data_IF_330703678596
#
_entry.id   IF_330703678596
#
_cell.length_a   1.000
_cell.length_b   1.000
_cell.length_c   1.000
_cell.angle_alpha   90.00
_cell.angle_beta   90.00
_cell.angle_gamma   90.00
#
_symmetry.space_group_name_H-M   'P 1'
#
loop_
_entity.id
_entity.type
_entity.pdbx_description
1 polymer ?
#
# COMPACT_ATOMS: atom_id res chain seq x y z
N UNK A 1 20.43 1.43 -35.90
CA UNK A 1 19.72 2.46 -35.44
C UNK A 1 18.01 2.26 -35.41
N UNK A 2 17.70 2.07 -33.72
CA UNK A 2 16.64 2.17 -33.32
C UNK A 2 15.67 3.50 -33.71
N UNK A 3 14.46 3.52 -34.17
CA UNK A 3 13.46 4.58 -33.62
C UNK A 3 12.59 4.59 -32.58
N UNK A 4 12.56 5.37 -31.88
CA UNK A 4 11.50 5.13 -30.36
C UNK A 4 10.43 5.50 -30.91
N UNK A 5 9.25 5.16 -30.89
CA UNK A 5 7.71 5.42 -31.39
C UNK A 5 7.32 6.46 -29.94
N UNK A 6 6.00 6.42 -30.28
CA UNK A 6 5.35 7.21 -29.51
C UNK A 6 5.61 7.22 -28.03
N UNK A 7 6.33 7.33 -27.08
CA UNK A 7 6.34 7.16 -25.87
C UNK A 7 5.55 8.06 -24.93
N UNK A 8 4.25 7.01 -24.56
CA UNK A 8 3.27 7.67 -23.65
C UNK A 8 3.51 7.24 -22.14
N UNK A 9 3.68 8.60 -21.68
CA UNK A 9 4.46 8.88 -20.40
C UNK A 9 3.16 8.53 -19.26
N UNK A 10 2.76 6.65 -19.00
CA UNK A 10 1.78 6.38 -17.45
C UNK A 10 2.03 6.93 -16.00
N UNK A 11 2.20 8.17 -15.74
CA UNK A 11 2.70 8.12 -14.44
C UNK A 11 1.95 6.79 -12.97
N UNK A 12 2.86 5.67 -13.05
CA UNK A 12 2.34 4.13 -12.44
C UNK A 12 3.06 4.27 -11.35
N UNK A 13 3.40 5.43 -10.15
CA UNK A 13 3.29 5.56 -9.02
C UNK A 13 2.02 5.13 -8.59
N UNK A 14 2.19 3.22 -7.62
CA UNK A 14 1.51 3.27 -6.62
C UNK A 14 1.89 1.68 -6.24
N UNK A 15 2.22 1.22 -6.29
CA UNK A 15 2.71 -0.17 -4.97
C UNK A 15 4.17 0.43 -3.75
N UNK A 16 4.04 1.58 -3.70
CA UNK A 16 5.15 2.22 -2.23
C UNK A 16 4.18 1.89 -1.03
N UNK A 17 5.01 1.57 0.00
CA UNK A 17 4.19 1.04 1.29
C UNK A 17 2.87 2.86 1.34
N UNK A 18 2.39 2.46 1.51
CA UNK A 18 1.02 3.43 1.30
C UNK A 18 0.58 3.51 3.11
N UNK A 19 0.85 4.89 3.50
CA UNK A 19 0.47 5.23 5.16
C UNK A 19 -1.02 4.99 4.75
N UNK A 20 -1.66 5.06 6.23
CA UNK A 20 -2.80 4.70 6.31
C UNK A 20 -3.79 5.81 5.63
N UNK A 21 -3.00 7.31 6.04
CA UNK A 21 -3.88 8.67 5.75
C UNK A 21 -3.34 8.74 4.54
N UNK A 22 -2.53 8.32 3.68
CA UNK A 22 -2.62 7.88 2.16
C UNK A 22 -3.77 7.19 1.26
N UNK A 23 -3.77 5.86 2.00
CA UNK A 23 -4.85 4.85 2.06
C UNK A 23 -6.34 5.90 2.09
N UNK A 24 -6.83 6.31 2.93
CA UNK A 24 -8.04 6.86 3.52
C UNK A 24 -8.40 7.89 2.57
N UNK A 25 -7.34 8.84 2.07
CA UNK A 25 -7.39 10.09 1.24
C UNK A 25 -7.85 9.76 -0.53
N UNK A 26 -7.40 8.55 -0.61
CA UNK A 26 -8.38 7.72 -1.93
C UNK A 26 -9.30 7.24 -1.80
N UNK A 27 -10.55 7.49 -0.64
CA UNK A 27 -11.88 7.38 -0.54
C UNK A 27 -12.55 8.13 -0.14
N UNK A 28 -13.80 8.23 -1.15
CA UNK A 28 -14.90 9.15 -1.16
C UNK A 28 -15.83 9.14 0.30
N UNK A 29 -15.91 9.88 1.20
CA UNK A 29 -16.85 10.61 1.99
C UNK A 29 -17.94 9.25 2.59
N UNK A 30 -19.01 8.65 1.09
CA UNK A 30 -19.60 7.52 1.50
C UNK A 30 -19.07 6.27 1.88
N UNK A 31 -17.50 6.25 1.99
CA UNK A 31 -16.90 4.72 1.65
C UNK A 31 -16.72 4.74 3.34
N UNK A 32 -16.53 5.57 3.75
CA UNK A 32 -15.89 6.17 5.19
C UNK A 32 -17.54 5.27 6.27
N UNK A 33 -17.72 4.48 5.77
CA UNK A 33 -19.12 3.52 6.63
C UNK A 33 -19.41 3.75 8.00
N UNK A 34 -18.08 2.62 8.51
CA UNK A 34 -17.87 2.28 9.70
C UNK A 34 -17.27 3.63 10.80
N UNK A 35 -16.63 4.34 10.39
CA UNK A 35 -16.29 6.30 11.00
C UNK A 35 -17.73 6.62 11.19
N UNK A 36 -18.30 6.47 9.66
CA UNK A 36 -19.83 7.36 10.10
C UNK A 36 -20.41 6.70 11.67
N UNK A 37 -21.08 5.92 10.83
CA UNK A 37 -21.61 5.06 12.52
C UNK A 37 -21.11 5.20 13.47
N UNK A 38 -20.20 4.68 13.62
CA UNK A 38 -19.04 5.13 15.03
C UNK A 38 -19.87 6.63 15.51
N UNK A 39 -19.50 7.57 14.70
CA UNK A 39 -20.19 9.18 14.95
C UNK A 39 -21.17 9.32 15.23
N UNK A 40 -22.36 9.19 13.80
CA UNK A 40 -23.63 8.41 14.64
C UNK A 40 -23.81 7.98 16.01
N UNK A 41 -24.29 6.78 15.77
CA UNK A 41 -24.27 6.19 17.23
C UNK A 41 -24.03 6.57 18.77
N UNK A 42 -22.50 7.47 18.60
CA UNK A 42 -21.79 8.37 19.67
C UNK A 42 -22.49 9.61 20.07
N UNK A 43 -22.73 10.13 18.88
CA UNK A 43 -23.90 11.83 18.93
C UNK A 43 -25.11 11.46 19.54
N UNK A 44 -25.90 10.43 19.34
CA UNK A 44 -27.31 10.05 19.96
C UNK A 44 -27.21 9.74 21.23
N UNK A 45 -26.16 8.91 21.78
CA UNK A 45 -26.81 8.12 22.89
C UNK A 45 -26.31 9.25 23.78
N UNK A 46 -25.29 10.98 23.62
CA UNK A 46 -25.16 11.80 24.35
C UNK A 46 -26.49 12.39 25.25
N UNK A 47 -27.36 12.35 24.51
CA UNK A 47 -28.91 13.19 25.26
C UNK A 47 -29.99 11.65 26.24
N UNK A 48 -29.53 10.39 25.91
CA UNK A 48 -30.01 9.83 26.37
C UNK A 48 -29.12 8.90 27.89
N UNK A 49 -29.38 9.72 29.09
CA UNK A 49 -28.64 9.96 30.66
C UNK A 49 -28.58 8.75 30.78
N UNK A 50 -28.27 7.36 30.09
CA UNK A 50 -27.30 6.37 30.31
C UNK A 50 -25.51 6.49 30.06
N UNK A 51 -24.93 7.44 31.07
CA UNK A 51 -23.78 6.83 31.12
C UNK A 51 -23.45 5.45 31.68
N UNK A 52 -23.00 5.00 30.38
CA UNK A 52 -22.19 3.61 30.53
C UNK A 52 -21.81 3.04 28.91
N UNK A 53 -20.75 3.99 28.57
CA UNK A 53 -20.11 3.46 27.85
C UNK A 53 -18.81 2.87 28.26
N UNK A 54 -19.04 1.68 28.80
CA UNK A 54 -17.96 1.13 28.63
C UNK A 54 -17.86 0.39 27.52
N UNK A 55 -15.99 0.66 26.84
CA UNK A 55 -15.83 0.45 25.40
C UNK A 55 -15.96 -0.37 24.27
N UNK A 56 -16.93 -1.30 25.52
CA UNK A 56 -17.68 -2.79 24.69
C UNK A 56 -18.47 -2.72 24.37
N UNK A 57 -19.16 -1.85 23.52
CA UNK A 57 -20.69 -1.58 22.78
C UNK A 57 -20.23 -1.65 21.36
N UNK A 58 -19.36 -1.98 21.08
CA UNK A 58 -18.81 -2.63 19.63
C UNK A 58 -18.57 -4.31 20.36
N UNK A 59 -18.76 -4.60 21.28
CA UNK A 59 -19.28 -5.92 21.40
C UNK A 59 -20.37 -6.85 20.74
N UNK A 60 -20.78 -6.26 19.53
CA UNK A 60 -22.06 -6.80 19.09
C UNK A 60 -20.97 -8.23 18.71
N UNK A 61 -21.65 -9.31 19.13
CA UNK A 61 -21.04 -10.88 18.22
C UNK A 61 -21.16 -10.88 17.19
N UNK A 62 -20.16 -10.69 16.52
CA UNK A 62 -19.47 -10.31 14.95
C UNK A 62 -20.41 -11.67 13.61
N UNK A 63 -20.91 -12.62 14.43
CA UNK A 63 -22.51 -12.76 13.89
C UNK A 63 -23.85 -12.73 14.36
N UNK A 64 -24.01 -11.70 15.01
CA UNK A 64 -25.36 -11.00 15.03
C UNK A 64 -25.55 -10.68 13.72
N UNK A 65 -26.47 -10.84 13.01
CA UNK A 65 -26.81 -10.15 11.29
C UNK A 65 -27.70 -9.05 12.22
N UNK A 66 -27.96 -8.06 13.12
CA UNK A 66 -29.06 -7.02 12.99
C UNK A 66 -28.51 -6.13 12.33
N UNK A 67 -28.95 -5.91 11.00
CA UNK A 67 -28.69 -4.77 10.31
C UNK A 67 -28.86 -3.26 11.59
N UNK A 68 -27.19 -2.16 10.82
CA UNK A 68 -27.23 -1.35 11.36
C UNK A 68 -28.46 -0.43 11.12
N UNK A 69 -29.04 0.29 12.49
CA UNK A 69 -30.34 1.24 12.21
C UNK A 69 -29.66 2.53 12.27
N UNK A 70 -30.20 3.32 11.38
CA UNK A 70 -29.58 4.74 11.08
C UNK A 70 -30.14 5.58 12.06
N UNK A 71 -29.87 6.15 13.25
CA UNK A 71 -30.49 7.18 14.09
C UNK A 71 -30.79 8.21 13.24
N UNK A 72 -31.86 8.77 14.13
CA UNK A 72 -32.76 10.26 13.75
C UNK A 72 -32.24 10.87 14.23
N UNK A 73 -30.89 11.65 13.39
CA UNK A 73 -30.43 12.94 14.25
C UNK A 73 -31.33 14.03 13.78
N UNK A 74 -30.67 15.26 14.95
CA UNK A 74 -31.26 16.36 14.43
C UNK A 74 -30.36 17.29 13.59
N UNK A 75 -30.65 18.63 13.07
CA UNK A 75 -29.65 19.41 12.23
C UNK A 75 -28.39 19.49 13.16
N UNK A 76 -28.87 19.31 14.46
CA UNK A 76 -27.24 20.18 15.40
C UNK A 76 -26.30 19.21 15.15
N UNK A 77 -26.81 17.71 15.50
CA UNK A 77 -26.13 16.50 15.88
C UNK A 77 -25.31 15.99 14.45
N UNK A 78 -26.02 16.13 13.06
CA UNK A 78 -25.47 16.25 11.68
C UNK A 78 -24.09 16.95 12.22
N UNK A 79 -24.36 18.45 12.38
CA UNK A 79 -23.11 19.25 11.72
C UNK A 79 -22.19 18.70 12.99
N UNK A 80 -22.49 18.29 14.08
CA UNK A 80 -21.60 17.91 15.30
C UNK A 80 -21.16 16.42 14.36
N UNK A 81 -21.45 16.13 14.09
CA UNK A 81 -21.01 14.71 13.19
C UNK A 81 -20.11 14.97 11.69
N UNK A 82 -20.52 16.02 11.22
CA UNK A 82 -19.69 16.47 9.86
C UNK A 82 -18.48 16.77 10.65
N UNK A 83 -18.30 17.99 11.65
CA UNK A 83 -17.13 18.81 12.37
C UNK A 83 -16.28 17.19 13.13
N UNK A 84 -16.48 16.14 13.53
CA UNK A 84 -16.49 15.41 14.41
C UNK A 84 -15.39 14.46 13.09
N UNK A 85 -16.46 14.25 11.83
CA UNK A 85 -15.92 13.45 10.97
C UNK A 85 -14.12 14.17 10.19
N UNK A 86 -14.44 15.32 10.00
CA UNK A 86 -13.50 16.11 9.20
C UNK A 86 -11.79 16.08 10.43
N UNK A 87 -12.30 15.74 11.29
CA UNK A 87 -11.50 15.92 12.61
C UNK A 87 -10.89 14.00 12.54
N UNK A 88 -11.39 13.05 11.99
CA UNK A 88 -10.98 11.41 11.80
C UNK A 88 -10.23 11.48 11.47
N UNK A 89 -11.08 11.74 9.72
CA UNK A 89 -10.35 11.78 8.67
C UNK A 89 -9.26 12.34 8.29
N UNK A 90 -8.01 12.81 9.06
CA UNK A 90 -6.81 13.47 8.74
C UNK A 90 -5.95 12.36 9.73
N UNK A 91 -4.76 12.44 9.69
CA UNK A 91 -3.95 11.65 10.43
C UNK A 91 -3.78 12.24 11.50
N UNK A 92 -4.22 11.08 12.40
CA UNK A 92 -3.95 11.48 13.97
C UNK A 92 -2.57 11.55 14.33
N UNK A 93 -2.60 12.77 15.67
CA UNK A 93 -1.31 12.70 16.06
C UNK A 93 -1.52 12.10 17.36
N UNK A 94 0.09 11.88 17.89
CA UNK A 94 -0.02 10.34 18.98
C UNK A 94 0.96 10.59 19.40
N UNK A 95 1.57 10.74 21.12
CA UNK A 95 3.01 11.37 21.67
C UNK A 95 3.41 9.52 22.06
N UNK A 96 3.90 9.23 20.99
CA UNK A 96 4.29 7.30 21.24
C UNK A 96 4.97 7.60 22.43
N UNK A 97 6.19 8.07 22.27
CA UNK A 97 7.19 7.79 23.30
C UNK A 97 6.65 8.57 25.03
N UNK A 98 5.73 9.40 24.84
CA UNK A 98 5.39 9.56 26.00
C UNK A 98 4.62 8.38 26.53
N UNK A 99 3.89 7.53 26.30
CA UNK A 99 3.08 6.60 27.11
C UNK A 99 4.31 5.02 27.28
N UNK A 100 4.89 6.03 27.98
CA UNK A 100 5.90 4.95 29.41
C UNK A 100 5.27 3.92 30.30
N UNK A 101 4.43 4.46 30.62
CA UNK A 101 3.64 3.86 31.65
C UNK A 101 2.27 3.93 31.28
N UNK A 102 1.77 2.65 32.24
CA UNK A 102 0.22 2.90 32.54
C UNK A 102 -0.22 3.86 33.01
N UNK A 103 -0.17 4.62 33.97
CA UNK A 103 -0.33 5.49 34.72
C UNK A 103 -0.53 6.91 34.19
N UNK A 104 0.15 6.59 33.35
CA UNK A 104 0.00 8.20 31.90
C UNK A 104 -1.43 8.44 31.42
N UNK A 105 -2.40 6.99 31.14
CA UNK A 105 -3.84 6.94 31.06
C UNK A 105 -4.93 7.61 31.94
N UNK A 106 -4.22 7.85 33.06
CA UNK A 106 -4.86 8.15 33.76
C UNK A 106 -4.78 9.86 33.97
N UNK A 107 -4.19 10.80 33.56
CA UNK A 107 -4.03 11.85 33.19
C UNK A 107 -4.96 12.71 32.56
N UNK A 108 -5.41 13.61 32.82
CA UNK A 108 -6.68 14.78 32.68
C UNK A 108 -6.40 15.71 31.88
N UNK A 109 -5.22 15.56 31.46
CA UNK A 109 -4.72 16.98 30.33
C UNK A 109 -3.66 16.53 29.43
N UNK A 110 -3.67 16.87 27.78
CA UNK A 110 -3.05 16.77 26.98
C UNK A 110 -1.80 17.18 27.11
N UNK A 111 -0.61 16.34 26.92
CA UNK A 111 0.72 16.42 27.27
C UNK A 111 1.30 17.82 26.49
N UNK A 112 2.43 18.34 26.64
CA UNK A 112 2.95 19.46 25.90
C UNK A 112 3.78 19.16 24.58
N UNK A 113 3.93 20.06 23.79
CA UNK A 113 4.07 19.89 22.49
C UNK A 113 5.34 19.28 22.50
N UNK A 114 6.40 19.23 23.28
CA UNK A 114 7.56 18.50 23.73
C UNK A 114 7.33 17.14 23.78
N UNK A 115 6.52 16.90 24.44
CA UNK A 115 6.27 15.36 25.16
C UNK A 115 5.82 14.59 22.65
N UNK A 116 5.46 14.98 22.37
CA UNK A 116 5.35 14.61 20.90
C UNK A 116 6.55 14.45 20.30
N UNK A 117 7.50 14.50 21.37
CA UNK A 117 8.94 14.51 19.92
C UNK A 117 9.02 13.03 19.60
N UNK A 118 9.50 12.84 18.35
CA UNK A 118 9.29 11.43 17.97
C UNK A 118 10.94 11.24 17.11
N UNK A 119 11.54 10.16 18.27
CA UNK A 119 12.91 9.67 17.78
C UNK A 119 12.97 9.20 16.69
N UNK A 120 11.88 9.13 15.67
CA UNK A 120 12.09 8.00 14.45
C UNK A 120 12.55 9.14 13.47
N UNK A 121 12.10 10.46 13.69
CA UNK A 121 11.97 11.54 12.52
C UNK A 121 13.29 12.48 13.35
N UNK A 122 13.39 12.01 14.48
CA UNK A 122 14.39 13.28 15.03
C UNK A 122 13.89 14.70 15.17
N UNK A 123 12.14 14.62 15.11
CA UNK A 123 11.93 16.17 14.85
C UNK A 123 10.79 16.37 16.00
N UNK A 124 10.02 17.85 16.31
CA UNK A 124 8.88 17.65 17.07
C UNK A 124 7.98 17.77 15.96
N UNK A 125 6.95 17.75 16.78
CA UNK A 125 5.56 17.54 16.09
C UNK A 125 5.29 18.96 15.55
N UNK A 126 5.12 19.04 14.56
CA UNK A 126 4.28 20.98 14.08
C UNK A 126 3.01 21.62 14.80
N UNK A 127 3.49 22.89 14.66
CA UNK A 127 2.61 22.98 15.50
C UNK A 127 0.89 23.31 15.10
N UNK A 128 1.21 23.24 13.32
CA UNK A 128 -0.45 22.80 13.40
C UNK A 128 -1.11 21.43 13.27
N UNK A 129 -0.09 20.19 13.88
CA UNK A 129 -0.85 19.02 14.03
C UNK A 129 -0.91 19.14 15.42
N UNK A 130 -0.40 19.82 16.61
CA UNK A 130 -0.07 20.26 18.19
C UNK A 130 -1.61 20.65 17.80
N UNK A 131 -1.97 21.88 17.53
CA UNK A 131 -3.36 22.21 17.15
C UNK A 131 -4.16 21.27 17.12
N UNK A 132 -4.12 20.57 15.69
CA UNK A 132 -5.24 19.35 15.62
C UNK A 132 -5.45 18.64 16.89
N UNK A 133 -4.34 18.36 17.38
CA UNK A 133 -4.51 17.05 18.55
C UNK A 133 -5.44 17.77 19.72
N UNK A 134 -5.03 19.52 20.17
CA UNK A 134 -5.97 19.87 20.94
C UNK A 134 -7.14 20.35 20.12
N UNK A 135 -7.67 20.78 19.17
CA UNK A 135 -8.81 20.31 18.52
C UNK A 135 -9.88 18.88 18.90
N UNK A 136 -9.26 17.50 18.49
CA UNK A 136 -9.72 16.37 18.48
C UNK A 136 -10.38 16.33 19.95
N UNK A 137 -8.94 16.56 21.04
CA UNK A 137 -9.48 16.44 22.92
C UNK A 137 -10.67 17.48 23.02
N UNK A 138 -10.54 18.98 22.65
CA UNK A 138 -12.03 19.85 23.01
C UNK A 138 -13.05 19.11 22.52
N UNK A 139 -12.93 18.86 21.10
CA UNK A 139 -14.62 18.42 20.26
C UNK A 139 -14.72 16.93 20.80
N UNK A 140 -13.99 16.11 21.17
CA UNK A 140 -14.65 14.81 21.42
C UNK A 140 -14.97 15.24 23.14
N UNK A 141 -14.92 16.20 24.58
CA UNK A 141 -14.89 16.44 25.26
C UNK A 141 -14.15 15.07 26.32
N UNK A 142 -12.84 14.77 25.44
CA UNK A 142 -12.11 14.06 26.25
C UNK A 142 -11.52 14.49 27.56
N UNK A 143 -12.07 13.23 28.60
CA UNK A 143 -11.59 13.50 30.19
C UNK A 143 -10.12 13.14 30.77
N UNK A 144 -9.79 11.99 30.24
CA UNK A 144 -7.98 11.59 29.90
C UNK A 144 -7.46 11.24 28.52
N UNK A 145 -6.04 11.02 29.20
CA UNK A 145 -5.12 10.66 27.77
C UNK A 145 -5.91 8.86 27.51
N UNK A 146 -6.33 8.26 28.20
CA UNK A 146 -7.26 6.75 27.79
C UNK A 146 -8.39 7.12 27.05
N UNK A 147 -9.22 7.94 26.84
CA UNK A 147 -10.41 8.17 25.84
C UNK A 147 -9.24 8.86 24.95
N UNK A 148 -8.46 9.24 24.87
CA UNK A 148 -7.65 9.92 23.63
C UNK A 148 -7.16 8.61 23.03
N UNK A 149 -5.99 7.79 23.92
CA UNK A 149 -5.66 7.09 23.02
C UNK A 149 -6.73 6.01 22.28
N UNK A 150 -8.08 5.96 23.46
CA UNK A 150 -9.13 4.75 22.58
C UNK A 150 -9.54 5.53 21.12
N UNK A 151 -9.62 6.83 21.23
CA UNK A 151 -10.14 6.61 20.21
C UNK A 151 -8.96 7.61 19.13
N UNK A 152 -8.00 7.38 19.34
CA UNK A 152 -6.64 7.42 18.19
C UNK A 152 -6.63 5.95 17.57
N UNK A 153 -6.73 4.36 18.69
CA UNK A 153 -6.80 3.27 18.17
C UNK A 153 -7.57 2.87 17.77
N UNK A 154 -8.88 3.43 18.16
CA UNK A 154 -10.38 2.77 17.44
C UNK A 154 -10.69 3.78 16.09
N UNK A 155 -10.25 5.17 15.73
CA UNK A 155 -9.33 5.63 14.39
C UNK A 155 -9.10 5.14 13.31
N UNK A 156 -8.03 4.41 14.18
CA UNK A 156 -7.09 3.58 13.10
C UNK A 156 -7.95 2.26 12.22
N UNK A 157 -8.69 1.66 13.39
CA UNK A 157 -9.18 0.56 12.96
C UNK A 157 -10.24 0.86 12.19
N UNK A 158 -11.19 1.46 12.59
CA UNK A 158 -12.49 2.32 11.57
C UNK A 158 -11.80 2.55 10.03
N UNK A 159 -10.67 3.39 10.62
CA UNK A 159 -10.53 3.87 8.90
C UNK A 159 -10.29 2.11 7.79
N UNK A 160 -9.02 1.35 8.68
CA UNK A 160 -8.97 0.62 7.99
C UNK A 160 -9.60 -0.65 7.47
N UNK A 161 -10.46 -0.54 8.06
CA UNK A 161 -12.15 -1.02 8.03
C UNK A 161 -12.84 -0.66 6.70
N UNK A 162 -13.01 0.78 6.85
CA UNK A 162 -13.39 1.40 5.60
C UNK A 162 -12.26 1.13 4.21
N UNK A 163 -10.96 1.29 4.59
CA UNK A 163 -10.41 1.33 3.37
C UNK A 163 -10.39 -0.40 2.75
N UNK A 164 -10.52 -1.62 3.47
CA UNK A 164 -10.85 -2.45 3.50
C UNK A 164 -11.72 -3.05 2.48
N UNK A 165 -13.22 -2.29 3.07
CA UNK A 165 -14.02 -2.57 2.71
C UNK A 165 -14.65 -2.12 0.92
N UNK A 166 -14.04 -0.67 0.91
CA UNK A 166 -13.98 -0.59 -0.57
C UNK A 166 -13.01 -1.21 -0.95
N UNK A 167 -11.56 -1.74 -0.78
CA UNK A 167 -10.63 -2.33 -1.42
C UNK A 167 -11.58 -4.03 -1.82
N UNK A 168 -11.97 -4.24 -1.02
CA UNK A 168 -12.91 -5.83 -0.99
C UNK A 168 -14.15 -5.51 -2.31
N UNK A 169 -15.02 -4.23 -2.04
CA UNK A 169 -16.05 -4.27 -3.30
C UNK A 169 -15.23 -4.20 -4.78
N UNK A 170 -14.03 -3.29 -4.81
CA UNK A 170 -13.21 -3.23 -5.72
C UNK A 170 -12.57 -4.32 -6.27
N UNK A 171 -12.36 -5.29 -5.61
CA UNK A 171 -11.93 -6.71 -6.06
C UNK A 171 -12.93 -7.14 -6.63
N UNK A 172 -14.36 -7.35 -6.14
CA UNK A 172 -15.10 -8.45 -6.21
C UNK A 172 -15.87 -7.43 -7.54
N UNK A 173 -15.99 -6.58 -7.85
CA UNK A 173 -16.55 -5.72 -9.29
C UNK A 173 -15.46 -6.06 -10.70
N UNK A 174 -13.52 -5.74 -9.97
CA UNK A 174 -13.02 -6.29 -11.44
C UNK A 174 -12.32 -7.37 -11.23
N UNK A 175 -12.40 -8.05 -10.16
CA UNK A 175 -11.65 -9.58 -10.20
C UNK A 175 -12.81 -10.76 -10.35
N UNK A 176 -14.16 -10.35 -9.78
CA UNK A 176 -14.78 -11.60 -9.38
C UNK A 176 -14.07 -12.48 -8.29
N UNK A 177 -13.56 -11.52 -7.58
CA UNK A 177 -12.54 -12.64 -6.28
C UNK A 177 -12.93 -11.45 -5.18
N UNK A 178 -12.94 -12.44 -4.08
CA UNK A 178 -12.85 -11.85 -2.57
C UNK A 178 -11.27 -11.39 -1.70
N UNK A 179 -10.76 -10.38 -1.68
CA UNK A 179 -9.07 -10.36 -0.68
C UNK A 179 -9.35 -10.99 0.52
N UNK A 180 -10.63 -11.40 1.04
CA UNK A 180 -10.70 -12.08 2.43
C UNK A 180 -10.43 -13.47 2.36
N UNK A 181 -10.27 -14.30 1.02
CA UNK A 181 -10.02 -15.21 1.13
C UNK A 181 -8.71 -15.94 0.96
N UNK A 182 -7.71 -14.25 0.60
CA UNK A 182 -6.22 -14.75 -0.13
C UNK A 182 -5.45 -14.66 1.53
N UNK A 183 -4.18 -15.02 2.21
CA UNK A 183 -3.72 -14.50 2.74
C UNK A 183 -2.84 -13.68 2.66
N UNK A 184 -2.37 -12.58 0.95
CA UNK A 184 -1.85 -12.03 0.68
C UNK A 184 -2.03 -11.13 -0.54
N UNK A 185 -2.02 -10.39 -0.78
CA UNK A 185 -2.02 -9.55 -2.52
C UNK A 185 -1.62 -9.77 -3.53
N UNK A 186 -0.56 -10.03 -3.01
CA UNK A 186 0.31 -11.15 -4.58
C UNK A 186 -0.28 -12.42 -4.43
N UNK A 187 -1.06 -13.30 -3.86
CA UNK A 187 -1.75 -14.30 -4.01
C UNK A 187 -2.79 -14.15 -4.67
N UNK A 188 -3.55 -13.04 -4.08
CA UNK A 188 -4.73 -12.91 -4.92
C UNK A 188 -4.62 -12.36 -5.97
N UNK A 189 -3.48 -11.67 -6.51
CA UNK A 189 -3.28 -10.97 -8.15
C UNK A 189 -2.86 -12.37 -8.33
N UNK A 190 -2.20 -13.32 -8.39
CA UNK A 190 -1.98 -14.48 -9.03
C UNK A 190 -3.22 -15.10 -10.02
N UNK A 191 -4.19 -15.01 -8.81
CA UNK A 191 -5.38 -15.97 -9.33
C UNK A 191 -6.48 -15.04 -9.95
N UNK A 192 -6.01 -14.01 -9.71
CA UNK A 192 -6.75 -12.58 -10.46
C UNK A 192 -5.94 -13.44 -12.01
N UNK A 193 -4.90 -13.12 -12.41
CA UNK A 193 -4.06 -13.69 -12.88
C UNK A 193 -4.65 -14.59 -13.72
N UNK A 194 -4.44 -16.05 -13.35
CA UNK A 194 -4.69 -17.36 -14.01
C UNK A 194 -6.48 -16.81 -14.22
N UNK A 195 -7.72 -16.71 -13.73
CA UNK A 195 -8.58 -16.60 -14.21
C UNK A 195 -8.83 -15.85 -14.98
N UNK A 196 -8.27 -14.95 -14.93
CA UNK A 196 -8.37 -14.04 -16.15
C UNK A 196 -7.92 -14.82 -17.11
N UNK A 197 -6.74 -15.28 -17.49
CA UNK A 197 -6.24 -15.82 -18.40
C UNK A 197 -6.64 -17.15 -19.41
N UNK A 198 -7.56 -18.11 -18.22
CA UNK A 198 -8.28 -19.16 -18.13
C UNK A 198 -6.80 -20.71 -18.20
N UNK A 199 -5.53 -19.86 -18.28
CA UNK A 199 -4.25 -20.92 -18.26
C UNK A 199 -4.46 -21.75 -17.38
N UNK A 200 -3.57 -22.91 -17.34
CA UNK A 200 -3.31 -23.43 -16.98
C UNK A 200 -2.12 -23.77 -16.53
N UNK A 201 -0.99 -23.47 -15.38
CA UNK A 201 0.20 -23.50 -15.46
C UNK A 201 0.76 -25.43 -14.96
N UNK A 202 1.80 -25.89 -15.49
CA UNK A 202 2.38 -27.29 -15.15
C UNK A 202 3.06 -26.81 -13.78
N UNK A 203 3.29 -28.05 -12.64
CA UNK A 203 4.25 -27.66 -12.21
C UNK A 203 5.54 -28.22 -12.27
N UNK A 204 6.65 -27.84 -11.80
CA UNK A 204 7.65 -28.94 -12.06
C UNK A 204 7.70 -29.89 -10.72
N UNK A 205 7.27 -31.38 -11.05
CA UNK A 205 7.69 -32.41 -10.03
C UNK A 205 9.20 -32.99 -10.55
N UNK A 206 9.71 -33.06 -11.58
CA UNK A 206 11.12 -33.19 -11.04
C UNK A 206 12.15 -32.30 -10.66
N UNK A 207 12.75 -32.88 -9.51
CA UNK A 207 13.82 -32.60 -8.43
C UNK A 207 15.02 -31.30 -9.41
N UNK A 208 15.21 -32.12 -10.30
CA UNK A 208 16.47 -31.40 -11.36
C UNK A 208 16.22 -30.52 -11.97
N UNK A 209 15.02 -30.57 -12.71
CA UNK A 209 14.32 -29.38 -13.37
C UNK A 209 14.13 -28.46 -12.63
N UNK A 210 13.51 -28.49 -11.52
CA UNK A 210 13.12 -27.44 -10.80
C UNK A 210 14.26 -26.80 -9.83
N UNK A 211 15.77 -27.56 -9.94
CA UNK A 211 16.60 -27.15 -8.64
C UNK A 211 17.67 -26.34 -10.29
N UNK A 212 17.44 -26.56 -11.31
CA UNK A 212 17.91 -25.61 -12.74
C UNK A 212 17.34 -24.67 -13.20
N UNK A 213 15.72 -24.22 -12.86
CA UNK A 213 15.51 -23.23 -12.85
C UNK A 213 15.53 -22.09 -11.66
N UNK A 214 15.65 -22.81 -10.34
CA UNK A 214 15.56 -21.66 -9.30
C UNK A 214 16.92 -21.41 -9.39
N UNK A 215 18.45 -22.13 -9.79
CA UNK A 215 19.54 -21.52 -10.01
C UNK A 215 19.71 -20.44 -11.10
N UNK A 216 18.70 -20.60 -12.04
CA UNK A 216 18.73 -19.26 -13.30
C UNK A 216 18.01 -18.27 -12.57
N UNK A 217 16.97 -18.10 -11.61
CA UNK A 217 16.51 -16.98 -11.16
C UNK A 217 17.20 -16.45 -10.50
N UNK A 218 17.41 -14.82 -11.32
CA UNK A 218 17.90 -13.92 -10.86
C UNK A 218 16.93 -12.28 -10.59
N UNK A 219 17.55 -11.43 -9.84
CA UNK A 219 16.42 -10.34 -9.73
C UNK A 219 17.04 -9.33 -10.46
N UNK A 220 16.17 -8.27 -10.26
CA UNK A 220 16.75 -7.02 -11.41
C UNK A 220 17.78 -6.55 -11.04
N UNK A 221 18.95 -6.19 -12.75
CA UNK A 221 19.95 -5.61 -12.63
C UNK A 221 20.31 -4.24 -12.19
N UNK A 222 21.32 -4.01 -11.50
CA UNK A 222 21.52 -3.25 -10.63
C UNK A 222 23.41 -3.07 -10.96
N UNK A 223 23.64 -1.81 -11.28
CA UNK A 223 24.93 -1.69 -12.09
C UNK A 223 25.15 -0.03 -11.88
N UNK A 224 26.09 0.56 -11.04
CA UNK A 224 26.72 1.23 -11.31
C UNK A 224 27.95 1.52 -11.97
N UNK A 225 27.47 2.05 -13.05
CA UNK A 225 29.34 2.42 -14.04
C UNK A 225 29.93 3.25 -13.96
N UNK A 226 29.22 4.84 -13.21
CA UNK A 226 30.21 6.06 -13.10
C UNK A 226 29.66 5.96 -11.58
N UNK A 227 30.43 6.61 -10.59
CA UNK A 227 29.90 6.35 -9.32
C UNK A 227 30.07 8.36 -8.84
N UNK A 228 30.05 8.77 -9.82
CA UNK A 228 29.52 10.05 -9.39
C UNK A 228 29.48 10.75 -10.83
N UNK A 229 28.20 11.65 -11.17
CA UNK A 229 28.24 12.45 -12.23
C UNK A 229 27.15 13.56 -11.80
N UNK A 230 27.55 14.79 -12.26
CA UNK A 230 27.14 16.07 -11.91
C UNK A 230 26.74 16.76 -13.41
N UNK A 231 25.36 17.66 -13.14
CA UNK A 231 25.15 18.22 -14.67
C UNK A 231 25.73 19.49 -14.24
N UNK A 232 26.23 20.25 -15.22
CA UNK A 232 26.88 21.34 -15.44
C UNK A 232 25.74 22.51 -16.43
N UNK A 233 25.15 22.98 -15.87
CA UNK A 233 24.03 24.22 -17.04
C UNK A 233 23.93 25.24 -16.32
N UNK A 234 24.13 26.37 -16.96
CA UNK A 234 23.39 27.65 -16.44
C UNK A 234 22.81 28.10 -15.70
N UNK A 235 21.95 27.64 -15.71
CA UNK A 235 20.45 27.78 -14.70
C UNK A 235 20.87 26.74 -13.32
N UNK A 236 21.90 26.19 -13.38
CA UNK A 236 21.96 25.63 -11.80
C UNK A 236 23.35 26.80 -11.01
N UNK A 237 22.94 26.78 -9.46
CA UNK A 237 23.53 27.51 -8.66
C UNK A 237 25.16 27.76 -8.85
N UNK A 238 25.94 26.21 -9.00
CA UNK A 238 27.22 25.53 -8.47
C UNK A 238 27.69 25.75 -10.74
N UNK A 239 27.33 26.43 -11.55
CA UNK A 239 27.81 26.38 -13.37
C UNK A 239 29.24 27.09 -13.55
N UNK A 240 30.22 26.12 -14.42
CA UNK A 240 31.23 26.50 -14.04
C UNK A 240 31.39 26.45 -15.68
N UNK A 241 31.63 27.86 -16.25
CA UNK A 241 31.79 28.26 -17.80
C UNK A 241 33.21 27.15 -18.56
N UNK A 242 34.08 26.73 -17.44
CA UNK A 242 35.00 26.23 -18.06
C UNK A 242 35.08 25.21 -18.25
N UNK A 243 33.49 24.41 -17.69
CA UNK A 243 33.53 23.19 -17.80
C UNK A 243 32.50 22.74 -18.81
N UNK A 244 32.08 21.94 -19.69
CA UNK A 244 31.19 21.79 -20.85
C UNK A 244 29.99 21.22 -20.17
N UNK A 245 28.77 21.67 -21.13
CA UNK A 245 27.79 21.67 -20.61
C UNK A 245 27.23 20.23 -20.49
N UNK A 246 26.96 19.63 -19.32
CA UNK A 246 26.60 18.30 -19.16
C UNK A 246 25.32 18.06 -18.42
N UNK A 247 23.77 17.52 -19.40
CA UNK A 247 23.17 17.03 -18.69
C UNK A 247 22.45 15.32 -17.81
N UNK A 248 21.97 15.35 -17.45
CA UNK A 248 21.58 14.17 -16.36
C UNK A 248 20.32 14.24 -16.34
N UNK A 249 20.19 12.62 -17.73
CA UNK A 249 18.81 12.00 -17.85
C UNK A 249 18.33 11.07 -17.14
N UNK A 250 17.19 10.91 -16.20
CA UNK A 250 16.85 9.85 -15.67
C UNK A 250 15.73 9.55 -16.67
N UNK A 251 15.83 7.96 -17.08
CA UNK A 251 14.61 7.27 -17.24
C UNK A 251 14.12 6.00 -16.63
N UNK A 252 13.00 6.18 -17.17
CA UNK A 252 12.09 5.04 -16.32
C UNK A 252 10.97 4.23 -17.00
N UNK A 253 11.52 2.66 -16.86
CA UNK A 253 10.19 1.99 -17.49
C UNK A 253 8.98 1.48 -16.97
N UNK A 254 7.88 2.38 -17.36
CA UNK A 254 6.60 2.17 -17.00
C UNK A 254 6.19 0.33 -17.26
N UNK A 255 6.04 -0.09 -15.87
CA UNK A 255 5.42 -1.59 -15.64
C UNK A 255 6.38 -2.27 -16.57
N UNK A 256 8.03 -2.26 -16.51
CA UNK A 256 8.59 -3.47 -16.93
C UNK A 256 8.45 -4.46 -17.35
N UNK A 257 8.27 -5.49 -15.61
CA UNK A 257 7.75 -6.73 -15.72
C UNK A 257 6.36 -7.35 -16.00
N UNK A 258 5.35 -6.10 -16.35
CA UNK A 258 3.87 -6.68 -16.95
C UNK A 258 4.16 -6.43 -18.37
N UNK A 259 4.85 -5.88 -18.83
CA UNK A 259 5.54 -6.04 -20.21
C UNK A 259 5.64 -6.98 -20.78
N UNK A 260 7.10 -7.90 -19.72
CA UNK A 260 8.12 -8.98 -19.92
C UNK A 260 6.80 -10.09 -20.24
N UNK A 261 5.74 -10.42 -18.90
CA UNK A 261 4.90 -11.11 -18.53
C UNK A 261 3.75 -10.93 -19.91
N UNK A 262 3.22 -10.17 -21.09
CA UNK A 262 2.86 -9.90 -22.15
C UNK A 262 3.52 -10.43 -23.58
N UNK A 263 4.87 -10.76 -22.71
CA UNK A 263 5.69 -11.80 -24.18
C UNK A 263 5.02 -13.38 -23.58
N UNK A 264 5.64 -14.12 -24.81
CA UNK A 264 5.67 -15.53 -24.95
C UNK A 264 6.52 -16.11 -23.65
N UNK A 265 5.61 -17.02 -22.85
CA UNK A 265 6.60 -17.47 -21.27
C UNK A 265 5.83 -18.68 -21.52
N UNK A 266 7.04 -19.80 -20.97
CA UNK A 266 6.77 -21.44 -20.44
C UNK A 266 5.44 -21.25 -19.42
N UNK A 267 4.55 -22.84 -20.22
CA UNK A 267 3.29 -22.40 -19.35
C UNK A 267 3.51 -24.03 -18.59
N UNK A 268 3.85 -24.93 -19.91
CA UNK A 268 4.04 -26.43 -19.23
C UNK A 268 4.68 -27.03 -20.58
N UNK A 269 4.72 -28.40 -20.35
CA UNK A 269 5.72 -29.08 -21.28
C UNK A 269 7.05 -29.31 -21.32
N UNK A 270 7.52 -28.99 -19.31
CA UNK A 270 8.27 -29.39 -19.04
C UNK A 270 9.21 -30.58 -19.38
N UNK A 271 10.32 -30.85 -20.39
CA UNK A 271 11.18 -31.76 -20.85
C UNK A 271 12.64 -31.29 -21.07
N UNK A 272 13.41 -32.29 -20.53
CA UNK A 272 14.72 -32.22 -21.23
C UNK A 272 15.18 -32.33 -22.42
N UNK A 273 15.38 -31.89 -22.91
CA UNK A 273 15.98 -31.97 -24.78
C UNK A 273 17.32 -33.51 -24.40
N UNK A 274 17.43 -33.90 -25.31
CA UNK A 274 18.29 -35.17 -25.52
C UNK A 274 19.58 -34.99 -26.47
N UNK A 275 20.76 -35.95 -26.23
CA UNK A 275 21.85 -35.17 -25.93
C UNK A 275 22.35 -34.87 -27.46
N UNK A 276 21.47 -35.50 -28.46
CA UNK A 276 21.59 -35.46 -29.91
C UNK A 276 20.70 -33.75 -30.52
N UNK A 277 19.58 -34.00 -29.66
CA UNK A 277 19.48 -32.78 -29.80
C UNK A 277 20.04 -31.04 -29.15
N UNK A 278 20.53 -31.60 -28.30
CA UNK A 278 21.73 -30.57 -27.65
C UNK A 278 22.65 -30.13 -28.70
N UNK A 279 23.34 -31.44 -28.95
CA UNK A 279 24.68 -30.96 -29.69
C UNK A 279 24.24 -30.55 -31.48
N UNK A 280 23.07 -30.38 -31.61
CA UNK A 280 22.07 -29.39 -32.95
C UNK A 280 21.69 -28.32 -32.43
N UNK A 281 21.01 -28.38 -31.16
CA UNK A 281 20.86 -26.88 -30.78
C UNK A 281 21.14 -25.37 -30.85
N UNK A 282 20.53 -24.57 -32.05
CA UNK A 282 21.16 -23.35 -32.08
C UNK A 282 19.74 -22.18 -31.55
N UNK A 283 20.19 -21.39 -30.93
CA UNK A 283 19.58 -20.70 -30.00
C UNK A 283 19.35 -19.29 -31.06
N UNK A 284 19.93 -19.01 -31.94
CA UNK A 284 19.81 -17.59 -32.99
C UNK A 284 18.80 -17.88 -33.95
N UNK A 285 18.41 -19.14 -34.41
CA UNK A 285 17.55 -19.68 -35.10
C UNK A 285 16.24 -19.91 -34.78
N UNK A 286 16.18 -19.15 -33.29
CA UNK A 286 14.95 -19.85 -32.75
C UNK A 286 13.95 -18.40 -32.43
N UNK A 287 12.28 -18.41 -32.76
CA UNK A 287 11.75 -17.15 -32.79
C UNK A 287 11.47 -17.22 -31.52
N UNK A 288 11.22 -15.77 -31.34
CA UNK A 288 10.70 -15.14 -29.53
C UNK A 288 9.23 -15.22 -29.37
N UNK A 289 8.71 -15.93 -30.51
CA UNK A 289 7.51 -16.27 -30.32
C UNK A 289 7.28 -17.79 -30.82
N UNK A 290 8.07 -18.55 -31.04
CA UNK A 290 8.08 -19.95 -31.13
C UNK A 290 6.99 -20.52 -30.44
N UNK A 291 6.14 -21.67 -30.56
CA UNK A 291 5.57 -22.77 -29.77
C UNK A 291 6.30 -23.39 -28.98
N UNK A 292 7.25 -23.08 -29.08
CA UNK A 292 8.11 -24.11 -27.60
C UNK A 292 9.28 -23.27 -27.27
N UNK A 293 9.44 -22.77 -26.12
CA UNK A 293 10.57 -22.45 -24.97
C UNK A 293 11.30 -22.58 -24.67
N UNK A 294 12.37 -22.44 -24.35
CA UNK A 294 14.31 -23.30 -23.92
C UNK A 294 14.70 -22.27 -23.00
N UNK A 295 15.17 -22.97 -22.25
CA UNK A 295 15.78 -22.79 -20.46
C UNK A 295 16.80 -23.26 -20.88
N UNK A 296 18.22 -22.08 -20.72
CA UNK A 296 19.66 -22.46 -20.87
C UNK A 296 20.48 -22.08 -20.26
N UNK A 297 21.35 -22.85 -19.70
CA UNK A 297 22.68 -22.67 -18.87
C UNK A 297 23.98 -22.71 -19.76
N UNK A 298 24.50 -21.71 -20.27
CA UNK A 298 25.41 -21.75 -21.01
C UNK A 298 26.92 -20.73 -20.19
N UNK A 299 27.68 -21.12 -20.56
CA UNK A 299 29.16 -20.45 -20.12
C UNK A 299 29.25 -19.36 -21.19
N UNK A 300 30.01 -17.91 -20.97
CA UNK A 300 29.60 -16.87 -21.39
C UNK A 300 31.23 -16.51 -21.57
N UNK A 301 32.22 -17.30 -21.10
CA UNK A 301 33.39 -17.52 -21.44
C UNK A 301 33.89 -18.06 -22.56
N UNK A 302 34.35 -16.83 -22.74
CA UNK A 302 35.08 -16.86 -23.89
C UNK A 302 36.43 -18.09 -24.15
N UNK A 303 36.43 -19.04 -25.31
CA UNK A 303 37.34 -19.54 -26.04
C UNK A 303 38.00 -19.01 -26.79
#
# INVERSE_FOLDING_TARGET
>A
GFSIGDITFIDSFQFMPSSMAKLASNLAKDQFLQVIRYLKSTTSNKDDNSMNVDGNDISGDYRDHRCYEEPNLSPRQTNEVEERFILLTRKGIYPYEYFDDITRFDETELPPRESFYSTLSEENVSEEDYNHAKNVWNKFEMESLKDYHNLYVLTDVLIMADVFEAFRKNCLQHYQLDPAHYFTAPGMSWEAALKKTGISLQLLTDPDQYLFVEKGIKGGISMITQRYAKANLEDLPNYDPTIKDTHLVYLDANNLYGWAMSQSLPIGNFQWLQDDEIEQFDVSIISDEAEDGFIIECDLGKR
#
